data_IF_057601379430
#
_entry.id   IF_057601379430
#
_cell.length_a   1.000
_cell.length_b   1.000
_cell.length_c   1.000
_cell.angle_alpha   90.00
_cell.angle_beta   90.00
_cell.angle_gamma   90.00
#
_symmetry.space_group_name_H-M   'P 1'
#
loop_
_entity.id
_entity.type
_entity.pdbx_description
1 polymer ?
#
# COMPACT_ATOMS: atom_id res chain seq x y z
N UNK A 1 -16.14 -7.53 1.79
CA UNK A 1 -14.64 -7.14 0.73
C UNK A 1 -13.31 -6.48 1.98
N UNK A 2 -12.40 -6.33 2.00
CA UNK A 2 -11.41 -5.82 2.15
C UNK A 2 -9.92 -5.80 1.44
N UNK A 3 -9.99 -4.55 1.50
CA UNK A 3 -8.86 -3.92 0.22
C UNK A 3 -7.64 -3.43 1.10
N UNK A 4 -6.38 -4.71 0.51
CA UNK A 4 -4.78 -4.03 1.30
C UNK A 4 -4.17 -3.38 0.12
N UNK A 5 -3.86 -1.80 0.81
CA UNK A 5 -2.80 -1.30 -0.07
C UNK A 5 -1.44 -1.70 0.84
N UNK A 6 -0.34 -1.97 0.25
CA UNK A 6 0.67 -2.29 0.43
C UNK A 6 1.45 -1.53 -0.29
N UNK A 7 2.47 -0.59 0.79
CA UNK A 7 3.23 0.68 0.47
C UNK A 7 4.19 0.06 0.72
N UNK A 8 5.43 0.07 0.17
CA UNK A 8 6.66 0.06 0.16
C UNK A 8 7.20 1.48 -0.23
N UNK A 9 7.84 1.78 1.20
CA UNK A 9 8.86 3.03 1.33
C UNK A 9 9.78 2.89 1.56
N UNK A 10 10.67 3.61 0.64
CA UNK A 10 12.52 4.03 1.35
C UNK A 10 12.82 5.73 1.05
N UNK A 11 13.19 6.16 1.89
CA UNK A 11 13.36 7.59 2.07
C UNK A 11 12.63 8.32 1.54
N UNK A 12 11.48 8.14 2.11
CA UNK A 12 10.29 9.58 1.42
C UNK A 12 10.02 10.19 2.34
N UNK A 13 10.77 10.66 3.39
CA UNK A 13 10.07 11.69 4.20
C UNK A 13 9.59 12.62 3.98
N UNK A 14 9.53 13.10 2.68
CA UNK A 14 8.65 14.67 2.19
C UNK A 14 7.14 14.39 1.82
N UNK A 15 7.26 13.29 1.31
CA UNK A 15 6.02 12.29 0.95
C UNK A 15 5.27 11.70 1.65
N UNK A 16 5.69 10.81 2.59
CA UNK A 16 4.78 10.05 3.41
C UNK A 16 4.03 10.12 4.28
N UNK A 17 4.08 11.49 4.87
CA UNK A 17 2.48 11.62 5.62
C UNK A 17 1.52 12.30 4.05
N UNK A 18 1.91 12.84 3.25
CA UNK A 18 0.77 13.23 2.35
C UNK A 18 0.25 12.18 1.83
N UNK A 19 0.76 11.08 1.27
CA UNK A 19 0.21 9.65 0.71
C UNK A 19 -0.50 9.20 1.45
N UNK A 20 -0.07 8.77 2.61
CA UNK A 20 -0.74 8.08 3.78
C UNK A 20 -2.21 8.96 3.87
N UNK A 21 -1.95 9.93 4.51
CA UNK A 21 -3.23 10.92 4.06
C UNK A 21 -4.28 10.96 3.22
N UNK A 22 -4.24 10.29 1.86
CA UNK A 22 -4.64 10.67 0.19
C UNK A 22 -5.30 9.06 0.40
N UNK A 23 -4.46 7.93 1.21
CA UNK A 23 -4.80 6.54 1.11
C UNK A 23 -5.97 6.63 1.92
N UNK A 24 -5.89 6.92 3.52
CA UNK A 24 -6.82 7.14 4.31
C UNK A 24 -8.36 7.89 4.02
N UNK A 25 -7.66 8.88 2.86
CA UNK A 25 -9.20 9.85 2.93
C UNK A 25 -9.95 9.04 1.63
N UNK A 26 -9.47 8.11 0.68
CA UNK A 26 -10.37 7.30 0.28
C UNK A 26 -11.50 6.53 0.42
N UNK A 27 -12.90 7.02 0.06
CA UNK A 27 -14.04 6.56 0.16
C UNK A 27 -13.70 5.31 -0.17
N UNK A 28 -14.24 3.95 -0.10
CA UNK A 28 -14.58 2.84 -0.74
C UNK A 28 -15.96 2.40 -0.47
N UNK A 29 -17.31 3.12 0.00
CA UNK A 29 -18.01 2.57 0.66
C UNK A 29 -18.34 1.03 1.28
N UNK A 30 -18.61 0.27 1.23
CA UNK A 30 -18.78 -1.08 1.46
C UNK A 30 -17.83 -2.01 1.76
N UNK A 31 -16.34 -1.20 0.87
CA UNK A 31 -15.32 -2.04 0.98
C UNK A 31 -14.41 -1.82 2.18
N UNK A 32 -13.86 -2.52 2.72
CA UNK A 32 -12.98 -2.02 4.00
C UNK A 32 -12.08 -1.48 3.44
N UNK A 33 -10.38 -1.05 4.24
CA UNK A 33 -9.03 -0.61 3.85
C UNK A 33 -8.44 -0.87 4.77
N UNK A 34 -7.44 -1.33 4.82
CA UNK A 34 -6.19 -1.76 5.31
C UNK A 34 -4.85 -0.88 4.72
N UNK A 35 -4.08 -0.27 5.18
CA UNK A 35 -2.78 0.46 4.77
C UNK A 35 -1.60 -0.78 5.58
N UNK A 36 -1.05 -1.17 4.74
CA UNK A 36 -0.02 -2.28 5.40
C UNK A 36 1.40 -1.21 4.50
N UNK A 37 2.44 -0.39 5.68
CA UNK A 37 3.56 0.25 5.04
C UNK A 37 4.51 -0.67 5.34
N UNK A 38 5.60 -0.89 3.78
CA UNK A 38 6.87 -1.67 4.47
C UNK A 38 7.64 -0.76 4.33
N UNK A 39 8.37 -0.54 5.48
CA UNK A 39 9.49 0.68 5.12
C UNK A 39 10.91 -0.39 4.63
N UNK A 40 11.30 -0.18 3.91
CA UNK A 40 12.98 -1.04 3.17
C UNK A 40 13.86 -0.29 4.05
N UNK A 41 14.32 -0.04 4.90
CA UNK A 41 15.22 0.34 5.53
C UNK A 41 16.05 1.77 5.79
N UNK A 42 15.00 2.54 5.46
CA UNK A 42 15.31 4.30 5.52
C UNK A 42 16.06 4.46 6.59
N UNK A 43 16.95 5.61 5.71
CA UNK A 43 17.64 6.66 6.43
C UNK A 43 17.77 7.37 7.13
N UNK A 44 16.64 8.48 6.47
CA UNK A 44 16.01 9.38 6.71
C UNK A 44 15.02 9.88 7.72
N UNK A 45 14.58 10.47 7.93
CA UNK A 45 13.13 10.37 8.71
C UNK A 45 11.87 9.81 8.75
N UNK A 46 12.49 8.91 7.75
CA UNK A 46 10.69 8.34 7.30
C UNK A 46 10.29 7.65 8.65
N UNK A 47 11.22 6.42 9.07
CA UNK A 47 10.77 5.82 9.73
C UNK A 47 10.53 6.04 11.27
N UNK A 48 10.63 7.38 12.10
CA UNK A 48 10.18 7.60 13.01
C UNK A 48 8.63 8.63 12.43
N UNK A 49 8.72 8.92 11.15
CA UNK A 49 7.27 9.52 10.94
C UNK A 49 6.29 8.30 10.55
N UNK A 50 7.13 7.31 10.40
CA UNK A 50 6.17 5.74 10.28
C UNK A 50 5.62 5.02 11.29
N UNK A 51 6.78 5.36 12.40
CA UNK A 51 6.37 4.69 13.87
C UNK A 51 4.95 5.40 14.35
N UNK A 52 5.23 6.40 14.31
CA UNK A 52 3.74 7.82 14.69
C UNK A 52 2.63 7.15 14.11
N UNK A 53 2.50 6.75 13.09
CA UNK A 53 1.45 6.10 11.83
C UNK A 53 1.08 4.76 12.42
N UNK A 54 2.16 4.14 12.48
CA UNK A 54 1.90 2.37 13.09
C UNK A 54 0.86 2.50 14.09
N UNK A 55 -0.06 1.67 13.82
CA UNK A 55 -1.51 0.92 15.12
C UNK A 55 -2.73 1.91 14.53
N UNK A 56 -2.83 2.62 13.88
CA UNK A 56 -3.33 4.12 13.67
C UNK A 56 -4.43 4.23 12.57
N UNK A 57 -5.72 4.24 12.77
CA UNK A 57 -6.51 4.35 11.59
C UNK A 57 -6.54 3.19 10.54
N UNK A 58 -5.94 2.00 11.17
CA UNK A 58 -6.14 0.52 10.04
C UNK A 58 -4.63 0.75 9.21
N UNK A 59 -3.71 1.68 10.08
CA UNK A 59 -2.39 1.48 9.54
C UNK A 59 -1.72 0.61 10.20
N UNK A 60 -0.56 -0.23 9.33
CA UNK A 60 0.08 -0.95 9.82
C UNK A 60 1.80 -1.01 9.14
N UNK A 61 2.36 -0.58 9.79
CA UNK A 61 4.01 -1.05 9.64
C UNK A 61 5.27 -2.11 9.37
N UNK A 62 5.62 -2.08 8.70
CA UNK A 62 6.66 -3.29 8.92
C UNK A 62 7.70 -2.78 8.61
N UNK A 63 9.38 -2.89 9.79
CA UNK A 63 10.31 -2.16 9.15
C UNK A 63 11.21 -3.35 9.28
N UNK A 64 11.98 -3.26 8.00
CA UNK A 64 12.84 -4.00 7.59
C UNK A 64 14.20 -3.51 8.01
N UNK A 65 15.19 -4.45 8.89
CA UNK A 65 16.72 -4.05 9.44
C UNK A 65 17.06 -3.18 8.24
N UNK A 66 17.06 -3.42 7.16
CA UNK A 66 17.99 -2.94 6.47
C UNK A 66 17.45 -2.96 4.55
N UNK A 67 17.81 -2.30 3.96
CA UNK A 67 17.41 -1.96 2.38
C UNK A 67 17.54 -3.25 1.85
N UNK A 68 15.71 -4.28 1.29
CA UNK A 68 16.46 -5.17 0.60
C UNK A 68 16.00 -5.36 -1.20
N UNK A 69 15.74 -4.07 -0.95
CA UNK A 69 15.04 -3.84 -2.20
C UNK A 69 13.46 -3.68 -2.64
N UNK A 70 12.57 -2.56 -3.50
CA UNK A 70 11.30 -2.46 -3.79
C UNK A 70 10.70 -4.09 -3.53
N UNK A 71 10.86 -5.08 -4.24
CA UNK A 71 10.54 -6.05 -4.47
C UNK A 71 10.52 -7.00 -3.33
N UNK A 72 11.33 -7.29 -2.43
CA UNK A 72 11.18 -7.85 -0.84
C UNK A 72 10.18 -7.18 -0.20
N UNK A 73 10.01 -5.82 0.41
CA UNK A 73 9.36 -4.85 0.84
C UNK A 73 7.51 -5.19 0.04
N UNK A 74 7.57 -5.07 -1.25
CA UNK A 74 5.98 -5.19 -1.70
C UNK A 74 5.77 -7.08 -1.15
N UNK A 75 6.73 -7.71 -1.52
CA UNK A 75 6.44 -9.21 -1.24
C UNK A 75 5.87 -9.61 0.06
N UNK A 76 6.39 -8.54 0.94
CA UNK A 76 6.60 -8.87 2.24
C UNK A 76 5.42 -8.60 2.76
N UNK A 77 4.85 -7.18 2.69
CA UNK A 77 3.27 -6.59 2.47
C UNK A 77 1.88 -7.23 1.88
N UNK A 78 2.30 -8.02 0.36
CA UNK A 78 1.46 -8.71 0.20
C UNK A 78 1.23 -9.65 1.18
N UNK A 79 2.51 -11.02 1.32
CA UNK A 79 2.20 -11.97 2.68
C UNK A 79 1.63 -11.64 4.17
N UNK A 80 1.98 -10.21 4.16
CA UNK A 80 0.76 -9.93 5.44
C UNK A 80 -0.20 -9.08 6.01
N UNK A 81 -0.63 -8.72 4.48
CA UNK A 81 -2.02 -8.11 3.94
C UNK A 81 -3.06 -9.12 4.56
N UNK A 82 -4.20 -8.61 4.53
CA UNK A 82 -5.48 -9.86 4.91
C UNK A 82 -6.52 -9.50 4.46
N UNK A 83 -6.92 -8.77 3.13
CA UNK A 83 -7.44 -8.10 2.10
C UNK A 83 -7.43 -9.39 1.51
N UNK A 84 -8.94 -9.11 0.86
CA UNK A 84 -9.44 -10.05 -0.25
C UNK A 84 -9.23 -9.28 -1.96
N UNK A 85 -8.41 -8.24 -1.72
CA UNK A 85 -7.95 -7.26 -2.65
C UNK A 85 -6.87 -6.72 -2.50
N UNK A 86 -5.22 -6.69 -3.57
CA UNK A 86 -4.68 -5.80 -2.81
C UNK A 86 -4.47 -4.89 -4.10
N UNK A 87 -4.02 -3.92 -3.53
CA UNK A 87 -3.26 -2.23 -4.39
C UNK A 87 -1.98 -2.47 -3.99
N UNK A 88 -0.91 -2.10 -4.89
CA UNK A 88 0.44 -1.44 -4.76
C UNK A 88 0.65 -0.24 -4.95
N UNK A 89 1.16 0.88 -4.10
CA UNK A 89 0.75 2.15 -3.50
C UNK A 89 2.28 2.82 -3.60
N UNK A 90 2.68 3.45 -4.36
CA UNK A 90 4.10 3.72 -4.23
C UNK A 90 3.85 5.18 -3.13
N UNK A 91 5.29 5.52 -2.30
CA UNK A 91 5.11 6.33 -1.41
C UNK A 91 5.36 7.73 -2.25
N UNK A 92 5.22 8.11 -3.15
CA UNK A 92 6.34 9.10 -4.04
C UNK A 92 5.01 10.28 -4.30
N UNK A 93 3.90 9.85 -4.04
CA UNK A 93 2.72 11.00 -4.36
C UNK A 93 2.53 10.73 -6.37
N UNK A 94 3.45 9.89 -6.97
CA UNK A 94 3.40 9.74 -8.66
C UNK A 94 1.61 8.87 -8.75
N UNK A 95 1.12 8.03 -8.24
CA UNK A 95 -0.10 7.59 -8.50
C UNK A 95 -1.12 8.23 -7.00
N UNK A 96 -2.33 9.05 -7.99
CA UNK A 96 -3.24 9.27 -7.29
C UNK A 96 -4.26 8.17 -6.37
N UNK A 97 -4.56 7.78 -5.32
CA UNK A 97 -5.73 7.27 -4.49
C UNK A 97 -6.50 7.37 -4.92
N UNK A 98 -7.39 8.40 -5.31
CA UNK A 98 -8.68 8.90 -5.96
C UNK A 98 -8.95 7.85 -7.14
N UNK A 99 -8.04 7.12 -7.51
CA UNK A 99 -8.32 5.93 -8.29
C UNK A 99 -8.24 4.89 -8.17
N UNK A 100 -8.38 4.55 -6.78
CA UNK A 100 -8.66 2.78 -6.51
C UNK A 100 -10.37 2.58 -6.55
N UNK A 101 -11.23 3.85 -6.86
CA UNK A 101 -12.45 2.82 -6.99
C UNK A 101 -12.48 2.24 -8.28
N UNK A 102 -11.67 2.75 -9.55
CA UNK A 102 -11.34 2.32 -11.01
C UNK A 102 -10.98 0.95 -11.01
N UNK A 103 -9.60 1.53 -10.04
CA UNK A 103 -8.76 -0.13 -10.20
C UNK A 103 -8.90 -1.15 -9.89
N UNK A 104 -9.74 -1.34 -8.44
CA UNK A 104 -10.43 -2.52 -8.22
C UNK A 104 -11.67 -3.14 -8.86
N UNK A 105 -12.00 -2.69 -9.70
CA UNK A 105 -12.98 -2.86 -10.40
C UNK A 105 -13.28 -3.72 -10.92
N UNK A 106 -11.65 -4.18 -11.78
CA UNK A 106 -11.55 -5.48 -12.41
C UNK A 106 -11.49 -6.59 -11.78
N UNK A 107 -10.59 -6.84 -9.96
CA UNK A 107 -11.06 -7.35 -9.34
C UNK A 107 -12.56 -7.91 -8.88
N UNK A 108 -13.01 -7.17 -8.50
CA UNK A 108 -14.54 -6.74 -8.26
C UNK A 108 -15.41 -7.69 -9.08
N UNK A 109 -14.83 -7.38 -10.49
CA UNK A 109 -15.32 -8.51 -11.72
C UNK A 109 -15.05 -9.69 -11.88
N UNK A 110 -13.79 -9.91 -11.18
CA UNK A 110 -13.16 -11.29 -11.14
C UNK A 110 -12.20 -11.70 -12.11
N UNK A 111 -11.54 -10.53 -12.89
CA UNK A 111 -10.60 -10.43 -13.89
C UNK A 111 -9.19 -10.06 -13.30
N UNK A 112 -9.15 -9.54 -11.89
CA UNK A 112 -7.98 -9.64 -11.57
C UNK A 112 -7.95 -10.16 -10.08
N UNK A 113 -6.26 -10.20 -9.47
CA UNK A 113 -6.38 -10.23 -8.29
C UNK A 113 -5.18 -9.41 -7.74
N UNK A 114 -4.64 -8.89 -8.10
CA UNK A 114 -3.64 -7.39 -8.02
C UNK A 114 -3.45 -6.58 -9.13
N UNK A 115 -3.56 -5.17 -8.52
CA UNK A 115 -3.51 -4.27 -9.41
C UNK A 115 -2.12 -3.28 -8.71
N UNK A 116 -0.80 -3.17 -9.78
CA UNK A 116 -0.04 -1.84 -9.25
C UNK A 116 -0.17 -0.41 -9.26
N UNK A 117 -0.36 0.29 -8.42
CA UNK A 117 -0.30 1.77 -8.69
C UNK A 117 -1.52 1.82 -9.59
N UNK A 118 -1.49 2.32 -11.12
CA UNK A 118 -2.59 2.74 -11.84
C UNK A 118 -2.69 1.33 -12.84
N UNK A 119 -1.87 0.73 -12.95
CA UNK A 119 -1.76 -0.97 -13.51
C UNK A 119 -2.20 -1.87 -13.17
N UNK A 120 -2.67 -3.16 -14.39
CA UNK A 120 -3.40 -4.23 -14.01
C UNK A 120 -2.04 -4.73 -14.25
N UNK A 121 -1.63 -5.95 -13.12
CA UNK A 121 -0.71 -7.34 -12.84
C UNK A 121 -1.26 -8.48 -14.18
N UNK A 122 -2.75 -8.19 -13.63
CA UNK A 122 -3.05 -9.64 -14.15
C UNK A 122 -3.55 -10.52 -12.78
N UNK A 123 -4.59 -11.79 -13.58
CA UNK A 123 -4.36 -12.24 -11.77
C UNK A 123 -3.40 -13.60 -11.90
N UNK A 124 -2.39 -13.63 -10.02
CA UNK A 124 -2.23 -14.20 -10.00
C UNK A 124 -2.34 -15.64 -10.14
N UNK A 125 -3.11 -16.17 -10.52
CA UNK A 125 -4.29 -17.63 -10.56
C UNK A 125 -4.34 -18.03 -12.22
N UNK A 126 -3.70 -16.90 -12.55
CA UNK A 126 -3.62 -17.22 -14.32
C UNK A 126 -2.72 -18.45 -14.95
#
# INVERSE_FOLDING_TARGET
MKLSVVMPAYNEQATIRAIVSRVLAVDLGAVEKELVIVDDGSTDGTREILKELDGKNGVRVLFQPQNQGKGAAVWRGIRESSGDMVIIQDADLEYDPREYPQLIRPILDGEADVVYGSRFLGSPRG
#
